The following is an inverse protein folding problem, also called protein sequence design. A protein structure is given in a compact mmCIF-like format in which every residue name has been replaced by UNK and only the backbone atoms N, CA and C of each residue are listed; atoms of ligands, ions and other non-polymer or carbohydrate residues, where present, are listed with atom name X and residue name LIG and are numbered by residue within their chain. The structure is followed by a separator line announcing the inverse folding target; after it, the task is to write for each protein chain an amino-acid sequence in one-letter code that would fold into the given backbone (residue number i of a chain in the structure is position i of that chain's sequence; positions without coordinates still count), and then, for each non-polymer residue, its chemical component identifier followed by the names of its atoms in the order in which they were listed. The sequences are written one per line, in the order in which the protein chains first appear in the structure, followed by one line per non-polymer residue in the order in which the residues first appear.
data_IF_081229045112
#
_entry.id   IF_081229045112
#
_cell.length_a   1.000
_cell.length_b   1.000
_cell.length_c   1.000
_cell.angle_alpha   90.00
_cell.angle_beta   90.00
_cell.angle_gamma   90.00
#
_symmetry.space_group_name_H-M   'P 1'
#
loop_
_entity.id
_entity.type
_entity.pdbx_description
1 polymer ?
#
# COMPACT_ATOMS: atom_id res chain seq x y z
N UNK A 1 -1.41 -26.30 34.41
CA UNK A 1 -2.72 -25.30 34.16
C UNK A 1 -3.68 -26.20 33.48
N UNK A 2 -4.71 -26.83 33.86
CA UNK A 2 -5.70 -27.68 32.97
C UNK A 2 -6.36 -27.16 31.89
N UNK A 3 -5.43 -27.40 30.79
CA UNK A 3 -5.95 -26.75 29.27
C UNK A 3 -7.02 -27.68 28.35
N UNK A 4 -8.08 -28.53 29.42
CA UNK A 4 -9.11 -29.34 28.47
C UNK A 4 -10.12 -28.75 28.01
N UNK A 5 -10.55 -27.56 28.75
CA UNK A 5 -11.35 -26.40 28.13
C UNK A 5 -10.92 -25.48 27.00
N UNK A 6 -9.89 -25.28 26.80
CA UNK A 6 -9.68 -23.75 25.49
C UNK A 6 -9.98 -24.49 24.20
N UNK A 7 -10.47 -23.77 23.59
CA UNK A 7 -10.29 -23.99 21.78
C UNK A 7 -9.18 -23.63 21.70
N UNK A 8 -8.36 -24.26 20.77
CA UNK A 8 -7.37 -24.54 19.96
C UNK A 8 -7.79 -23.04 19.19
N UNK A 9 -7.00 -22.25 19.00
CA UNK A 9 -7.01 -21.23 18.18
C UNK A 9 -5.63 -21.01 16.77
N UNK A 10 -4.93 -21.88 17.16
CA UNK A 10 -4.02 -21.73 16.16
C UNK A 10 -3.08 -23.58 16.51
N UNK A 11 -3.08 -24.19 15.28
CA UNK A 11 -2.31 -25.71 15.39
C UNK A 11 -0.24 -25.09 15.49
N UNK A 12 0.31 -25.85 15.88
CA UNK A 12 1.58 -25.86 15.92
C UNK A 12 1.88 -25.72 14.51
N UNK A 13 2.94 -24.84 15.01
CA UNK A 13 3.65 -24.07 13.20
C UNK A 13 5.32 -23.99 13.44
N UNK A 14 5.85 -24.89 12.70
CA UNK A 14 7.40 -24.60 12.25
C UNK A 14 7.85 -23.25 11.32
N UNK A 15 8.16 -22.40 11.95
CA UNK A 15 8.67 -21.32 11.40
C UNK A 15 10.40 -21.32 11.40
N UNK A 16 10.86 -20.96 9.61
CA UNK A 16 11.70 -20.71 9.58
C UNK A 16 12.30 -19.24 9.16
N UNK A 17 13.47 -18.81 9.35
CA UNK A 17 13.98 -17.44 8.86
C UNK A 17 15.44 -18.09 8.01
N UNK A 18 15.08 -17.97 6.52
CA UNK A 18 16.07 -18.23 5.82
C UNK A 18 17.39 -17.68 6.16
N UNK A 19 18.45 -18.11 6.37
CA UNK A 19 19.83 -17.73 6.86
C UNK A 19 20.30 -17.11 5.28
N UNK A 20 20.97 -15.62 5.78
CA UNK A 20 21.69 -14.84 4.23
C UNK A 20 20.96 -14.57 3.24
N UNK A 21 19.26 -13.68 3.62
CA UNK A 21 18.60 -13.24 3.04
C UNK A 21 19.71 -11.66 2.54
N UNK A 22 20.53 -10.92 1.52
CA UNK A 22 20.92 -10.15 1.50
C UNK A 22 19.90 -8.85 1.32
N UNK A 23 19.91 -7.79 1.69
CA UNK A 23 18.89 -6.63 1.83
C UNK A 23 18.78 -6.47 0.83
N UNK A 24 18.36 -6.83 -0.41
CA UNK A 24 18.22 -6.12 -1.78
C UNK A 24 16.71 -6.82 -2.44
N UNK A 25 16.53 -6.34 -3.50
CA UNK A 25 14.84 -6.06 -3.96
C UNK A 25 14.65 -7.86 -4.45
N UNK A 26 16.01 -8.22 -4.60
CA UNK A 26 15.94 -9.24 -5.80
C UNK A 26 15.99 -10.82 -4.61
N UNK A 27 17.05 -10.43 -3.38
CA UNK A 27 17.17 -11.93 -2.53
C UNK A 27 15.65 -12.47 -1.68
N UNK A 28 14.96 -12.44 -2.02
CA UNK A 28 13.18 -12.83 -1.53
C UNK A 28 12.98 -13.85 -2.89
N UNK A 29 12.70 -13.10 -3.86
CA UNK A 29 12.48 -14.00 -4.94
C UNK A 29 13.50 -15.17 -5.44
N UNK A 30 15.44 -14.74 -5.25
CA UNK A 30 16.27 -15.67 -5.65
C UNK A 30 16.06 -17.08 -4.67
N UNK A 31 16.16 -16.70 -3.50
CA UNK A 31 15.56 -17.52 -2.74
C UNK A 31 14.61 -18.44 -2.94
N UNK A 32 13.20 -17.98 -3.26
CA UNK A 32 12.17 -18.73 -3.62
C UNK A 32 12.62 -19.71 -4.98
N UNK A 33 12.96 -18.89 -6.36
CA UNK A 33 13.51 -19.56 -7.11
C UNK A 33 13.92 -21.19 -6.87
N UNK A 34 15.36 -20.45 -6.02
CA UNK A 34 16.38 -21.40 -5.91
C UNK A 34 16.11 -23.00 -5.13
N UNK A 35 15.04 -22.48 -4.04
CA UNK A 35 14.31 -23.19 -3.19
C UNK A 35 12.59 -23.61 -4.12
N UNK A 36 12.58 -23.67 -5.02
CA UNK A 36 11.12 -23.76 -5.70
C UNK A 36 10.73 -25.45 -5.87
N UNK A 37 12.16 -26.50 -5.93
CA UNK A 37 11.64 -27.44 -6.17
C UNK A 37 12.07 -28.69 -4.74
N UNK A 38 13.13 -28.02 -4.05
CA UNK A 38 13.66 -28.98 -2.57
C UNK A 38 12.94 -28.10 -1.56
N UNK A 39 12.09 -26.82 -1.73
CA UNK A 39 11.28 -26.84 -0.86
C UNK A 39 10.03 -26.30 -0.94
N UNK A 40 9.48 -25.80 -1.91
CA UNK A 40 8.10 -25.54 -2.07
C UNK A 40 7.63 -26.31 -2.59
N UNK A 41 8.18 -27.02 -3.96
CA UNK A 41 7.20 -27.96 -4.50
C UNK A 41 7.14 -29.61 -3.73
N UNK A 42 8.56 -29.52 -3.00
CA UNK A 42 8.87 -30.97 -2.54
C UNK A 42 7.83 -31.25 -0.95
N UNK A 43 7.47 -30.23 0.03
CA UNK A 43 6.09 -29.84 0.76
C UNK A 43 5.01 -30.61 0.20
N UNK A 44 4.08 -30.25 -0.92
CA UNK A 44 3.20 -30.66 -1.55
C UNK A 44 3.36 -32.35 -2.28
N UNK A 45 4.41 -32.53 -1.86
CA UNK A 45 4.56 -33.72 -2.90
C UNK A 45 4.92 -35.05 -1.70
N UNK A 46 5.74 -34.27 -0.70
CA UNK A 46 5.34 -34.83 1.09
C UNK A 46 4.36 -34.84 1.75
N UNK A 47 3.47 -33.96 1.58
CA UNK A 47 2.02 -33.64 2.08
C UNK A 47 0.72 -33.75 0.95
N UNK A 48 0.53 -34.50 0.25
CA UNK A 48 -0.62 -34.63 -0.55
C UNK A 48 -1.58 -33.96 0.07
N UNK A 49 -2.34 -32.95 -1.14
CA UNK A 49 -3.66 -32.49 -0.06
C UNK A 49 -3.24 -31.35 0.61
N UNK A 50 -2.13 -30.98 0.55
CA UNK A 50 -1.54 -30.04 1.35
C UNK A 50 -2.28 -28.39 0.50
N UNK A 51 -2.62 -27.21 1.57
CA UNK A 51 -2.65 -25.76 0.60
C UNK A 51 -1.87 -25.12 0.75
N UNK A 52 -1.42 -24.15 0.44
CA UNK A 52 -0.21 -22.91 0.57
C UNK A 52 -0.42 -21.82 0.25
N UNK A 53 0.29 -20.77 0.58
CA UNK A 53 0.28 -19.07 0.13
C UNK A 53 1.48 -18.55 -0.26
N UNK A 54 1.94 -18.31 -0.94
CA UNK A 54 2.90 -16.76 -1.30
C UNK A 54 2.37 -15.76 -1.10
N UNK A 55 3.08 -14.72 0.23
CA UNK A 55 2.43 -13.83 0.15
C UNK A 55 3.75 -12.58 -0.02
N UNK A 56 3.61 -11.68 -0.63
CA UNK A 56 4.58 -10.80 -1.63
C UNK A 56 4.65 -9.57 -1.36
N UNK A 57 4.94 -8.19 -1.03
CA UNK A 57 4.98 -6.90 -1.34
C UNK A 57 4.71 -6.52 -2.61
N UNK A 58 5.07 -7.13 -3.86
CA UNK A 58 4.88 -6.52 -5.16
C UNK A 58 4.00 -7.40 -6.18
N UNK A 59 3.73 -7.11 -6.85
CA UNK A 59 2.29 -7.94 -8.04
C UNK A 59 3.50 -8.00 -8.82
N UNK A 60 4.65 -7.23 -9.48
CA UNK A 60 5.54 -7.89 -10.15
C UNK A 60 6.54 -9.15 -9.95
N UNK A 61 6.35 -9.16 -8.38
CA UNK A 61 7.24 -10.53 -8.16
C UNK A 61 6.21 -11.42 -8.25
N UNK A 62 5.39 -11.36 -7.85
CA UNK A 62 4.26 -12.06 -7.94
C UNK A 62 4.01 -13.00 -9.58
N UNK A 63 3.74 -11.94 -10.73
CA UNK A 63 4.21 -12.53 -11.78
C UNK A 63 5.19 -13.42 -11.90
N UNK A 64 6.26 -12.76 -11.95
CA UNK A 64 7.65 -13.40 -12.21
C UNK A 64 7.88 -14.84 -11.30
N UNK A 65 7.53 -14.47 -10.08
CA UNK A 65 7.22 -15.83 -9.50
C UNK A 65 6.37 -17.07 -10.07
N UNK A 66 4.95 -16.54 -10.28
CA UNK A 66 4.35 -17.28 -10.66
C UNK A 66 4.69 -18.45 -12.50
N UNK A 67 5.74 -17.56 -13.12
CA UNK A 67 5.88 -18.06 -13.87
C UNK A 67 6.82 -19.14 -13.90
N UNK A 68 7.66 -18.99 -13.17
CA UNK A 68 8.58 -20.35 -12.31
C UNK A 68 7.83 -21.31 -11.82
N UNK A 69 6.88 -21.25 -11.05
CA UNK A 69 5.94 -22.24 -10.14
C UNK A 69 5.25 -22.88 -11.13
N UNK A 70 4.40 -22.28 -11.97
CA UNK A 70 3.00 -22.59 -12.33
C UNK A 70 3.51 -23.76 -13.49
N UNK A 71 4.62 -23.69 -14.32
CA UNK A 71 5.19 -24.85 -15.15
C UNK A 71 5.40 -26.25 -14.26
N UNK A 72 6.23 -25.48 -13.06
CA UNK A 72 7.06 -26.85 -12.44
C UNK A 72 6.19 -27.74 -12.07
N UNK A 73 4.61 -26.83 -11.02
CA UNK A 73 3.93 -27.44 -10.31
C UNK A 73 2.45 -28.61 -11.33
N UNK A 74 2.52 -27.98 -12.24
CA UNK A 74 1.27 -28.77 -13.37
C UNK A 74 2.28 -29.98 -13.80
N UNK A 75 3.27 -30.29 -13.84
CA UNK A 75 3.62 -31.63 -13.80
C UNK A 75 3.55 -32.76 -13.02
N UNK A 76 3.10 -32.15 -12.21
CA UNK A 76 2.44 -32.78 -10.94
C UNK A 76 1.15 -32.82 -10.83
N UNK A 77 0.66 -32.47 -11.56
CA UNK A 77 -1.37 -31.97 -11.46
C UNK A 77 -1.31 -31.22 -10.42
N UNK A 78 -0.80 -30.31 -9.81
CA UNK A 78 -1.02 -29.07 -8.99
C UNK A 78 -1.24 -27.63 -9.79
N UNK A 79 -2.13 -27.03 -9.42
CA UNK A 79 -2.72 -25.37 -9.61
C UNK A 79 -1.79 -24.80 -8.86
N UNK A 80 -1.25 -23.45 -9.26
CA UNK A 80 -0.38 -22.62 -8.71
C UNK A 80 -1.63 -21.76 -9.66
N UNK A 81 -2.04 -20.65 -8.60
CA UNK A 81 -2.84 -19.07 -9.16
C UNK A 81 -2.21 -18.26 -8.83
N UNK A 82 -2.43 -16.75 -8.92
CA UNK A 82 -2.30 -15.85 -8.57
C UNK A 82 -3.25 -15.02 -8.42
N UNK A 83 -3.55 -14.12 -6.79
CA UNK A 83 -4.67 -13.48 -6.71
C UNK A 83 -3.47 -12.05 -6.10
N UNK A 84 -3.74 -10.61 -6.50
CA UNK A 84 -3.58 -9.40 -6.87
C UNK A 84 -4.46 -8.37 -6.73
N UNK A 85 -4.16 -7.15 -6.44
CA UNK A 85 -4.99 -6.08 -6.58
C UNK A 85 -5.33 -5.75 -8.41
N UNK A 86 -4.43 -6.53 -9.33
CA UNK A 86 -4.37 -6.72 -11.02
C UNK A 86 -5.28 -7.49 -11.30
N UNK A 87 -5.84 -8.81 -10.08
CA UNK A 87 -5.98 -10.13 -10.98
C UNK A 87 -7.86 -10.16 -10.59
N UNK A 88 -8.60 -9.95 -11.62
CA UNK A 88 -9.90 -10.24 -11.88
C UNK A 88 -10.26 -10.67 -11.09
N UNK A 89 -11.92 -10.66 -11.29
CA UNK A 89 -12.88 -10.90 -10.26
C UNK A 89 -12.97 -12.64 -10.57
N UNK A 90 -13.03 -13.02 -11.23
CA UNK A 90 -13.13 -14.67 -11.83
C UNK A 90 -11.61 -15.01 -11.38
N UNK A 91 -10.65 -14.94 -11.82
CA UNK A 91 -9.52 -15.34 -11.73
C UNK A 91 -8.82 -15.64 -10.03
N UNK A 92 -9.87 -14.08 -9.57
CA UNK A 92 -9.53 -14.04 -7.87
C UNK A 92 -10.16 -14.98 -6.74
N UNK A 93 -11.46 -15.27 -7.74
CA UNK A 93 -12.74 -16.33 -6.80
C UNK A 93 -12.23 -17.89 -7.25
N UNK A 94 -11.51 -18.03 -8.56
CA UNK A 94 -10.96 -19.51 -8.77
C UNK A 94 -9.50 -19.70 -7.63
N UNK A 95 -8.82 -18.95 -7.69
CA UNK A 95 -7.49 -18.61 -7.13
C UNK A 95 -7.70 -19.50 -5.48
N UNK A 96 -8.97 -18.79 -4.73
CA UNK A 96 -9.14 -19.40 -3.56
C UNK A 96 -10.13 -20.36 -3.50
N UNK A 97 -10.42 -21.12 -4.20
CA UNK A 97 -11.13 -22.32 -4.10
C UNK A 97 -10.65 -24.24 -4.80
N UNK A 98 -9.49 -23.38 -6.09
CA UNK A 98 -8.71 -24.47 -7.13
C UNK A 98 -7.45 -24.54 -6.56
N UNK A 99 -6.86 -23.52 -6.17
CA UNK A 99 -5.04 -23.48 -6.29
C UNK A 99 -4.70 -24.63 -4.92
N UNK A 100 -3.58 -25.42 -5.30
CA UNK A 100 -2.95 -25.75 -4.23
C UNK A 100 -1.93 -24.98 -3.83
N UNK A 101 -1.42 -24.15 -4.66
CA UNK A 101 -0.75 -22.79 -3.90
C UNK A 101 -1.15 -21.30 -4.73
N UNK A 102 -1.33 -20.46 -3.81
CA UNK A 102 -1.65 -19.31 -4.50
C UNK A 102 -0.33 -18.22 -3.88
N UNK A 103 -0.28 -17.45 -5.11
CA UNK A 103 0.50 -16.24 -4.81
C UNK A 103 -0.01 -15.12 -4.89
N UNK A 104 0.53 -14.33 -4.45
CA UNK A 104 -0.47 -13.00 -4.42
C UNK A 104 0.62 -11.80 -3.29
N UNK A 105 -0.31 -10.77 -3.39
CA UNK A 105 0.10 -9.75 -2.44
C UNK A 105 -0.78 -9.29 -1.03
N UNK A 106 -0.88 -8.50 -0.42
CA UNK A 106 -1.87 -8.05 0.54
C UNK A 106 -3.85 -8.21 0.55
N UNK A 107 -3.66 -8.39 -0.93
CA UNK A 107 -5.09 -8.76 -1.15
C UNK A 107 -5.30 -10.23 -0.45
N UNK A 108 -4.32 -10.73 -0.17
CA UNK A 108 -4.86 -12.35 0.59
C UNK A 108 -4.70 -11.86 2.24
N UNK A 109 -4.03 -10.83 2.70
CA UNK A 109 -4.34 -10.27 3.89
C UNK A 109 -5.80 -9.81 4.67
N UNK A 110 -6.67 -9.75 3.60
CA UNK A 110 -8.12 -8.81 3.67
C UNK A 110 -8.93 -9.59 2.54
N UNK A 111 -10.05 -10.17 3.34
CA UNK A 111 -10.90 -11.50 2.59
C UNK A 111 -10.87 -12.77 2.43
N UNK A 112 -11.96 -13.84 2.40
CA UNK A 112 -11.86 -15.02 2.44
C UNK A 112 -10.86 -16.08 3.16
N UNK A 113 -11.42 -16.30 4.07
CA UNK A 113 -10.73 -17.72 4.84
C UNK A 113 -9.60 -18.94 4.27
N UNK A 114 -8.79 -18.65 3.42
CA UNK A 114 -8.49 -19.15 2.73
C UNK A 114 -7.32 -20.55 3.84
N UNK A 115 -7.78 -21.87 3.43
CA UNK A 115 -7.11 -22.70 4.70
C UNK A 115 -6.27 -23.25 3.93
N UNK A 116 -4.77 -22.94 5.10
CA UNK A 116 -3.65 -23.46 4.53
C UNK A 116 -2.36 -24.46 5.41
N UNK A 117 -2.03 -24.94 5.14
CA UNK A 117 -0.68 -25.75 6.19
C UNK A 117 0.73 -25.51 5.65
N UNK A 118 0.81 -24.29 4.03
CA UNK A 118 2.27 -23.99 4.05
C UNK A 118 2.11 -22.51 3.81
N UNK A 119 3.12 -21.75 4.15
CA UNK A 119 3.26 -20.72 3.50
C UNK A 119 4.79 -20.17 3.74
N UNK A 120 4.71 -19.21 2.72
CA UNK A 120 6.23 -18.49 2.85
C UNK A 120 5.25 -16.59 2.46
N UNK A 121 6.08 -15.47 3.13
CA UNK A 121 5.55 -14.30 3.46
C UNK A 121 6.94 -13.59 3.49
N UNK A 122 6.80 -12.12 2.60
CA UNK A 122 7.67 -11.57 2.93
C UNK A 122 6.82 -9.94 4.09
N UNK A 123 7.44 -9.84 4.86
CA UNK A 123 7.26 -8.81 5.97
C UNK A 123 7.66 -7.42 5.95
N UNK A 124 7.18 -6.25 5.69
CA UNK A 124 7.98 -4.71 6.24
C UNK A 124 7.72 -4.43 7.25
N UNK A 125 7.00 -4.73 7.93
CA UNK A 125 6.56 -4.34 9.58
C UNK A 125 5.86 -5.41 10.53
N UNK A 126 5.92 -5.04 12.00
CA UNK A 126 5.11 -6.37 12.99
C UNK A 126 4.02 -6.75 12.38
N UNK A 127 3.35 -5.71 12.30
CA UNK A 127 1.56 -5.57 11.68
C UNK A 127 1.67 -6.69 10.76
N UNK A 128 2.01 -6.53 9.31
CA UNK A 128 2.01 -7.25 8.61
C UNK A 128 2.81 -8.81 8.87
N UNK A 129 3.58 -8.76 9.54
CA UNK A 129 4.32 -10.06 9.91
C UNK A 129 3.28 -10.52 10.72
N UNK A 130 2.85 -10.20 11.43
CA UNK A 130 1.93 -11.01 12.77
C UNK A 130 0.38 -11.30 11.90
N UNK A 131 0.23 -10.02 10.99
CA UNK A 131 -1.22 -10.84 10.03
C UNK A 131 -1.05 -11.78 9.46
N UNK A 132 -0.13 -11.77 8.63
CA UNK A 132 0.61 -13.10 7.47
C UNK A 132 0.45 -14.42 8.12
N UNK A 133 1.50 -14.18 9.14
CA UNK A 133 1.68 -15.49 9.68
C UNK A 133 0.40 -16.27 10.33
N UNK A 134 -0.23 -15.00 11.13
CA UNK A 134 -1.60 -15.86 11.52
C UNK A 134 -2.39 -15.74 10.41
N UNK A 135 -2.08 -16.26 9.62
CA UNK A 135 -3.37 -16.84 8.75
C UNK A 135 -3.22 -18.11 8.42
N UNK A 136 -1.92 -18.67 8.87
CA UNK A 136 -1.53 -20.14 9.44
C UNK A 136 -1.99 -20.80 10.21
N UNK A 137 -2.11 -21.68 10.39
CA UNK A 137 -2.69 -22.60 11.71
C UNK A 137 -3.89 -22.37 12.37
N UNK A 138 -5.31 -21.77 11.50
CA UNK A 138 -6.50 -21.45 11.94
C UNK A 138 -6.90 -23.06 12.13
N UNK A 139 -7.16 -23.92 11.04
CA UNK A 139 -7.91 -24.73 10.33
C UNK A 139 -7.18 -26.21 10.96
N UNK A 140 -7.47 -27.03 11.76
CA UNK A 140 -6.58 -28.30 11.68
C UNK A 140 -7.08 -29.33 10.93
N UNK A 141 -7.82 -28.85 9.43
CA UNK A 141 -7.97 -29.67 8.81
C UNK A 141 -7.29 -30.50 7.91
N UNK A 142 -5.70 -29.80 8.00
CA UNK A 142 -4.85 -30.69 7.43
C UNK A 142 -4.11 -31.70 8.44
N UNK A 143 -4.08 -31.90 9.49
CA UNK A 143 -3.51 -32.73 10.02
C UNK A 143 -4.17 -34.31 9.90
N UNK A 144 -2.62 -34.87 10.24
CA UNK A 144 -1.35 -34.87 10.59
C UNK A 144 -0.32 -34.31 9.86
N UNK A 145 -0.67 -33.50 8.99
CA UNK A 145 0.35 -33.15 8.17
C UNK A 145 0.93 -31.59 9.10
N UNK A 146 2.38 -31.24 8.81
CA UNK A 146 2.60 -30.09 9.63
C UNK A 146 2.23 -28.69 8.67
N UNK A 147 2.44 -27.98 9.80
CA UNK A 147 1.68 -26.50 9.69
C UNK A 147 3.29 -25.72 9.14
N UNK A 148 4.07 -25.19 8.49
CA UNK A 148 5.38 -24.59 8.03
C UNK A 148 5.32 -23.88 7.14
N UNK A 149 5.74 -22.09 8.02
CA UNK A 149 5.98 -21.04 7.49
C UNK A 149 7.91 -20.57 7.41
N UNK A 150 8.17 -19.66 6.06
CA UNK A 150 9.28 -19.38 6.14
C UNK A 150 9.46 -17.50 5.70
N UNK A 151 9.73 -17.30 6.93
CA UNK A 151 9.31 -15.38 6.64
C UNK A 151 10.75 -15.27 5.93
N UNK A 152 10.62 -14.40 4.72
CA UNK A 152 11.32 -13.84 3.93
C UNK A 152 11.51 -12.49 4.74
N UNK A 153 12.17 -11.45 5.32
CA UNK A 153 12.36 -10.71 6.29
C UNK A 153 14.36 -10.49 5.98
N UNK A 154 14.51 -9.24 5.81
CA UNK A 154 15.94 -8.41 5.93
C UNK A 154 16.86 -9.59 6.95
N UNK A 155 18.27 -9.34 6.91
CA UNK A 155 19.12 -10.43 8.33
C UNK A 155 19.50 -9.47 9.51
N UNK A 156 19.52 -8.03 9.24
CA UNK A 156 19.37 -7.72 10.30
C UNK A 156 18.25 -7.74 11.46
N UNK A 157 17.48 -7.91 10.75
CA UNK A 157 15.68 -8.40 11.66
C UNK A 157 15.98 -9.68 12.44
N UNK A 158 16.54 -10.41 11.73
CA UNK A 158 17.01 -11.93 12.07
C UNK A 158 17.88 -11.67 13.23
N UNK A 159 18.76 -11.09 12.82
CA UNK A 159 20.04 -10.95 13.83
C UNK A 159 19.37 -10.42 15.33
N UNK A 160 18.58 -9.16 15.09
CA UNK A 160 17.68 -8.98 16.40
C UNK A 160 17.36 -9.36 17.39
N UNK A 161 16.02 -10.57 16.29
CA UNK A 161 15.35 -11.52 17.00
C UNK A 161 15.93 -12.45 17.82
N UNK A 162 17.06 -12.96 17.01
CA UNK A 162 17.68 -14.19 17.86
C UNK A 162 19.38 -13.66 18.02
N UNK A 163 19.47 -12.21 18.40
CA UNK A 163 20.84 -11.93 18.55
C UNK A 163 20.92 -11.88 20.76
N UNK A 164 22.47 -11.54 20.58
CA UNK A 164 22.72 -11.30 22.13
C UNK A 164 21.84 -10.76 22.63
N UNK A 165 20.85 -10.99 23.80
CA UNK A 165 19.83 -10.22 24.58
C UNK A 165 18.17 -10.12 23.92
N UNK A 166 18.26 -11.29 22.89
CA UNK A 166 16.85 -11.68 22.88
C UNK A 166 16.50 -12.40 23.06
N UNK A 167 14.61 -12.36 23.01
CA UNK A 167 13.46 -13.15 24.26
C UNK A 167 13.74 -14.66 23.28
N UNK A 168 14.22 -14.75 21.72
CA UNK A 168 13.57 -15.69 20.70
C UNK A 168 15.27 -16.60 20.55
N UNK A 169 14.95 -17.81 21.17
CA UNK A 169 16.06 -18.90 20.45
C UNK A 169 15.61 -19.84 19.56
N UNK A 170 16.89 -20.33 18.64
CA UNK A 170 16.35 -21.40 17.59
C UNK A 170 16.02 -22.70 18.02
N UNK A 171 15.09 -23.10 17.59
CA UNK A 171 14.87 -24.37 17.73
C UNK A 171 13.73 -24.83 18.65
N UNK A 172 13.66 -23.10 19.55
CA UNK A 172 12.44 -22.68 20.75
C UNK A 172 11.21 -23.26 20.60
N UNK A 173 10.11 -23.74 21.23
CA UNK A 173 9.19 -23.85 21.10
C UNK A 173 8.39 -22.41 22.09
N UNK A 174 7.65 -21.50 21.27
CA UNK A 174 7.30 -20.14 22.06
C UNK A 174 5.90 -20.22 21.85
N UNK A 175 5.29 -19.41 22.89
CA UNK A 175 3.79 -19.10 23.41
C UNK A 175 3.34 -17.73 22.26
N UNK A 176 2.10 -17.95 21.09
CA UNK A 176 2.02 -17.14 20.55
C UNK A 176 1.78 -15.57 20.80
N UNK A 177 1.73 -15.38 22.17
CA UNK A 177 1.46 -13.64 22.91
C UNK A 177 2.99 -13.46 22.87
N UNK A 178 3.99 -14.39 23.70
CA UNK A 178 5.29 -13.70 23.75
C UNK A 178 5.96 -13.60 22.58
N UNK A 179 5.79 -14.93 21.60
CA UNK A 179 6.64 -14.29 20.14
C UNK A 179 5.76 -13.08 19.18
N UNK A 180 4.77 -12.53 19.79
CA UNK A 180 4.29 -11.38 18.82
C UNK A 180 4.73 -10.53 19.42
N UNK A 181 4.47 -10.38 21.03
CA UNK A 181 5.38 -9.15 21.74
C UNK A 181 6.66 -9.36 21.09
N UNK A 182 7.76 -10.02 20.95
CA UNK A 182 9.04 -10.07 20.56
C UNK A 182 9.18 -9.54 18.78
N UNK A 183 8.31 -9.99 18.42
CA UNK A 183 8.36 -9.66 17.21
C UNK A 183 7.67 -7.91 16.42
N UNK A 184 7.17 -7.49 17.69
CA UNK A 184 6.61 -5.67 17.95
C UNK A 184 7.93 -5.12 18.52
N UNK A 185 8.62 -5.60 19.50
CA UNK A 185 9.64 -5.50 19.98
C UNK A 185 11.45 -4.99 19.48
N UNK A 186 11.22 -5.67 18.33
CA UNK A 186 12.18 -5.76 16.95
C UNK A 186 12.13 -5.00 15.67
N UNK A 187 11.01 -4.79 15.69
CA UNK A 187 10.52 -3.87 13.99
C UNK A 187 11.18 -2.23 14.86
N UNK A 188 11.03 -1.64 13.93
CA UNK A 188 11.30 -0.27 13.82
C UNK A 188 9.69 -0.07 13.58
N UNK A 189 9.65 1.23 14.78
CA UNK A 189 8.55 2.01 14.61
C UNK A 189 7.49 2.28 13.60
N UNK A 190 6.38 2.25 13.49
CA UNK A 190 5.59 2.75 12.66
C UNK A 190 4.58 3.77 13.32
N UNK A 191 4.47 4.79 12.56
CA UNK A 191 3.44 5.86 12.85
C UNK A 191 2.36 5.43 12.74
N UNK A 192 1.20 6.05 14.18
CA UNK A 192 -0.32 5.20 13.71
C UNK A 192 -0.79 7.03 13.32
N UNK A 193 -0.40 7.94 12.85
CA UNK A 193 -0.60 9.15 12.97
C UNK A 193 -1.63 9.60 13.68
N UNK A 194 -1.87 9.35 14.65
CA UNK A 194 -2.77 10.19 16.47
C UNK A 194 -3.37 11.49 16.03
N UNK A 195 -2.12 12.38 15.23
CA UNK A 195 -2.56 13.73 15.33
C UNK A 195 -3.36 13.99 14.18
N UNK A 196 -3.61 13.31 12.91
CA UNK A 196 -4.11 13.65 11.48
C UNK A 196 -5.88 13.64 12.10
N UNK A 197 -6.40 12.76 12.93
CA UNK A 197 -7.69 13.01 13.15
C UNK A 197 -8.04 14.44 14.07
N UNK A 198 -7.37 15.15 15.05
CA UNK A 198 -7.35 16.17 15.62
C UNK A 198 -7.22 17.38 14.01
N UNK A 199 -6.04 17.39 13.85
CA UNK A 199 -5.87 18.12 12.51
C UNK A 199 -7.07 18.02 11.29
N UNK A 200 -6.85 17.27 10.99
CA UNK A 200 -7.65 17.42 9.36
C UNK A 200 -8.99 16.77 9.66
N UNK A 201 -9.35 15.76 10.36
CA UNK A 201 -10.89 15.71 10.81
C UNK A 201 -11.45 16.12 11.26
N UNK A 202 -10.95 17.61 12.11
CA UNK A 202 -11.72 18.72 12.68
C UNK A 202 -12.34 19.31 11.21
N UNK A 203 -11.28 19.52 10.23
CA UNK A 203 -11.79 20.27 9.29
C UNK A 203 -13.06 19.57 8.25
N UNK A 204 -12.81 18.04 8.48
CA UNK A 204 -14.05 17.15 7.79
C UNK A 204 -15.50 17.31 8.95
N UNK A 205 -14.88 17.71 10.29
CA UNK A 205 -16.50 18.02 10.66
C UNK A 205 -16.82 19.04 10.99
N UNK A 206 -16.31 20.16 10.71
CA UNK A 206 -16.73 21.40 10.20
C UNK A 206 -17.62 21.59 9.66
N UNK A 207 -16.86 20.99 7.95
CA UNK A 207 -17.73 20.88 6.89
C UNK A 207 -19.50 20.45 7.04
N UNK A 208 -19.09 19.00 7.77
CA UNK A 208 -20.40 17.87 7.70
C UNK A 208 -21.08 19.09 8.27
N UNK A 209 -20.95 19.63 9.66
CA UNK A 209 -21.29 20.54 10.94
C UNK A 209 -22.00 21.76 9.59
N UNK A 210 -21.42 22.21 9.24
CA UNK A 210 -22.30 23.71 8.03
C UNK A 210 -23.42 22.97 7.17
N UNK A 211 -23.26 22.03 6.60
CA UNK A 211 -23.88 21.03 5.78
C UNK A 211 -25.55 20.86 6.60
N UNK A 212 -25.18 19.92 7.66
CA UNK A 212 -26.22 19.87 8.72
C UNK A 212 -27.33 21.34 9.37
N UNK A 213 -26.20 22.32 9.37
CA UNK A 213 -27.29 23.77 8.99
C UNK A 213 -27.60 24.58 8.16
N UNK A 214 -28.09 23.50 7.05
CA UNK A 214 -28.65 24.04 5.63
C UNK A 214 -29.72 23.89 5.81
N UNK A 215 -31.12 24.70 5.57
CA UNK A 215 -32.97 24.64 5.72
C UNK A 215 -33.69 23.48 5.62
N UNK A 216 -33.46 22.62 4.71
CA UNK A 216 -33.67 21.60 4.61
C UNK A 216 -33.36 20.65 5.71
N UNK A 217 -31.89 20.36 6.00
CA UNK A 217 -31.63 19.27 7.14
C UNK A 217 -32.13 20.36 8.39
N UNK A 218 -32.15 21.47 8.72
CA UNK A 218 -32.64 21.62 10.25
C UNK A 218 -33.96 21.97 10.27
N UNK A 219 -34.76 21.36 9.58
CA UNK A 219 -36.26 21.16 9.08
C UNK A 219 -37.03 19.88 9.57
N UNK A 220 -35.66 18.71 9.09
CA UNK A 220 -36.25 17.51 9.06
C UNK A 220 -35.48 17.16 10.65
N UNK A 221 -34.12 17.72 10.87
CA UNK A 221 -33.31 16.94 11.76
C UNK A 221 -32.92 18.50 12.42
N UNK A 222 -34.03 19.33 13.68
CA UNK A 222 -33.39 20.54 14.16
C UNK A 222 -32.11 20.20 15.29
N UNK A 223 -32.00 18.61 15.71
CA UNK A 223 -30.92 18.79 16.64
C UNK A 223 -29.50 17.95 16.35
N UNK A 224 -29.65 17.57 14.89
CA UNK A 224 -28.79 16.64 14.43
C UNK A 224 -27.43 17.34 14.42
N UNK A 225 -27.16 19.13 14.04
CA UNK A 225 -26.11 19.70 13.82
C UNK A 225 -25.22 20.16 15.61
N UNK A 226 -26.43 20.07 16.34
CA UNK A 226 -25.83 20.37 17.89
C UNK A 226 -25.08 19.13 18.56
N UNK A 227 -25.93 17.86 18.29
CA UNK A 227 -25.78 16.59 18.78
C UNK A 227 -23.99 16.32 17.78
N UNK A 228 -24.06 16.33 16.65
CA UNK A 228 -23.01 16.39 15.94
C UNK A 228 -21.96 16.91 16.60
N UNK A 229 -22.33 18.24 17.00
CA UNK A 229 -20.95 19.12 16.92
C UNK A 229 -20.34 18.34 18.76
N UNK A 230 -21.02 18.41 19.16
CA UNK A 230 -20.59 18.03 20.65
C UNK A 230 -19.99 16.83 20.46
N UNK A 231 -20.65 15.35 19.64
CA UNK A 231 -19.85 14.45 19.45
C UNK A 231 -18.25 14.65 18.78
N UNK A 232 -18.50 15.38 17.91
CA UNK A 232 -17.12 15.72 17.46
C UNK A 232 -16.11 16.13 18.03
N UNK A 233 -16.78 17.40 18.96
CA UNK A 233 -15.88 17.97 19.78
C UNK A 233 -15.35 17.01 21.35
N UNK A 234 -15.52 16.16 21.25
CA UNK A 234 -15.27 15.38 22.14
C UNK A 234 -14.67 14.33 21.54
N UNK A 235 -14.39 13.67 20.54
CA UNK A 235 -13.95 12.57 20.21
C UNK A 235 -12.65 13.06 19.49
N UNK A 236 -12.60 14.22 19.31
CA UNK A 236 -11.74 14.87 18.06
C UNK A 236 -10.62 15.70 19.19
N UNK A 237 -11.47 15.95 20.19
CA UNK A 237 -10.26 17.13 21.15
C UNK A 237 -9.85 18.27 20.45
N UNK A 238 -11.50 19.12 19.79
CA UNK A 238 -10.74 20.62 19.60
C UNK A 238 -12.06 21.40 19.55
N UNK A 239 -12.63 22.81 19.50
CA UNK A 239 -13.58 23.46 19.05
C UNK A 239 -13.78 23.63 18.18
N UNK A 240 -15.12 23.99 17.58
CA UNK A 240 -15.95 23.68 16.22
C UNK A 240 -15.58 25.20 15.83
N UNK A 241 -15.41 26.41 16.55
CA UNK A 241 -15.23 28.21 16.37
C UNK A 241 -13.87 27.84 15.87
N UNK A 242 -12.99 27.18 16.88
CA UNK A 242 -11.54 27.42 16.05
C UNK A 242 -11.40 26.97 14.33
N UNK A 243 -11.90 25.87 14.51
CA UNK A 243 -12.27 25.72 12.77
C UNK A 243 -12.44 26.17 11.62
N UNK A 244 -13.34 27.64 12.05
CA UNK A 244 -14.34 28.12 10.99
C UNK A 244 -13.50 29.15 10.20
N UNK A 245 -12.30 29.74 10.87
CA UNK A 245 -11.37 30.54 10.16
C UNK A 245 -10.42 29.71 8.92
N UNK A 246 -9.88 28.71 9.69
CA UNK A 246 -9.11 27.70 8.49
C UNK A 246 -10.02 27.03 7.28
N UNK A 247 -11.32 26.49 7.60
CA UNK A 247 -12.25 26.17 6.76
C UNK A 247 -12.82 27.68 5.92
N UNK A 248 -13.17 28.23 6.16
CA UNK A 248 -13.70 29.13 5.53
C UNK A 248 -13.05 29.84 4.54
N UNK A 249 -11.38 30.21 5.50
CA UNK A 249 -10.43 30.77 4.08
C UNK A 249 -10.49 29.58 2.63
N UNK A 250 -9.68 27.99 3.29
CA UNK A 250 -10.07 27.14 2.22
C UNK A 250 -11.62 27.29 1.12
N UNK A 251 -12.28 27.98 1.75
CA UNK A 251 -13.48 27.77 0.61
C UNK A 251 -13.51 29.21 -0.01
N UNK A 252 -13.13 29.93 0.55
CA UNK A 252 -12.88 31.67 0.14
C UNK A 252 -11.64 31.52 -1.32
N UNK A 253 -10.58 30.68 -1.07
CA UNK A 253 -9.09 30.70 -1.48
C UNK A 253 -9.87 29.38 -2.72
N UNK A 254 -11.23 28.93 -2.83
CA UNK A 254 -11.77 27.94 -4.20
C UNK A 254 -10.53 26.50 -3.85
N UNK A 255 -9.95 26.36 -2.62
CA UNK A 255 -9.51 25.12 -2.26
C UNK A 255 -10.05 23.78 -1.86
N UNK A 256 -11.65 23.59 -2.15
CA UNK A 256 -12.34 22.79 -2.24
C UNK A 256 -11.87 21.42 -2.36
N UNK A 257 -10.96 20.60 -3.05
CA UNK A 257 -10.25 19.74 -3.55
C UNK A 257 -9.28 19.48 -2.22
N UNK A 258 -9.08 20.70 -1.03
CA UNK A 258 -8.19 19.91 -0.02
C UNK A 258 -9.47 19.61 0.73
N UNK A 259 -10.61 20.00 1.13
CA UNK A 259 -11.70 19.71 1.69
C UNK A 259 -12.16 18.61 1.68
N UNK A 260 -12.57 18.51 0.02
CA UNK A 260 -12.68 16.81 -0.55
C UNK A 260 -11.90 15.54 -0.23
N UNK A 261 -10.32 15.81 -0.29
CA UNK A 261 -9.56 15.33 0.18
C UNK A 261 -9.33 14.54 1.97
N UNK A 262 -9.79 15.54 2.49
CA UNK A 262 -10.06 15.57 3.78
C UNK A 262 -11.41 14.85 4.49
N UNK A 263 -12.45 14.99 3.19
CA UNK A 263 -13.63 14.49 3.77
C UNK A 263 -13.73 12.73 3.04
N UNK A 264 -12.49 12.03 2.17
CA UNK A 264 -12.64 11.11 1.55
C UNK A 264 -12.38 9.85 2.52
N UNK A 265 -13.49 8.56 2.68
CA UNK A 265 -12.72 7.97 3.73
C UNK A 265 -11.55 7.01 3.72
N UNK A 266 -11.41 6.92 2.49
CA UNK A 266 -9.88 6.35 1.92
C UNK A 266 -9.02 6.76 1.38
N UNK A 267 -8.83 8.67 1.07
CA UNK A 267 -8.61 9.34 0.26
C UNK A 267 -9.26 9.25 -0.91
N UNK A 268 -8.50 10.23 -2.04
CA UNK A 268 -8.91 10.14 -3.87
C UNK A 268 -7.45 9.77 -4.55
N UNK A 269 -8.34 9.06 -5.39
CA UNK A 269 -6.97 8.11 -6.42
C UNK A 269 -6.44 9.09 -7.13
N UNK A 270 -5.67 10.37 -7.07
CA UNK A 270 -5.46 11.35 -7.66
C UNK A 270 -4.39 11.02 -8.63
N UNK A 271 -4.20 10.36 -8.42
CA UNK A 271 -2.59 9.51 -9.75
C UNK A 271 -3.15 7.79 -10.08
N UNK A 272 -4.45 7.92 -10.08
CA UNK A 272 -5.18 6.44 -10.89
C UNK A 272 -5.27 6.88 -12.04
N UNK A 273 -4.47 5.97 -13.14
CA UNK A 273 -4.96 5.53 -14.38
C UNK A 273 -5.43 4.98 -14.84
N UNK A 274 -6.43 4.94 -15.67
CA UNK A 274 -7.24 3.70 -16.31
C UNK A 274 -6.28 2.85 -17.20
N UNK A 275 -6.26 1.46 -17.04
CA UNK A 275 -5.73 0.59 -17.73
C UNK A 275 -6.31 -0.62 -18.05
N UNK A 276 -5.97 -0.67 -19.83
CA UNK A 276 -6.07 -2.07 -20.38
C UNK A 276 -5.03 -3.16 -20.21
N UNK A 277 -5.50 -4.41 -19.10
CA UNK A 277 -4.00 -5.12 -19.39
C UNK A 277 -3.81 -6.04 -20.35
N UNK A 278 -3.16 -5.34 -20.85
CA UNK A 278 -2.52 -6.49 -22.43
C UNK A 278 -1.85 -8.18 -21.48
N UNK A 279 -1.37 -7.64 -20.80
CA UNK A 279 -0.12 -8.54 -19.99
C UNK A 279 -0.84 -10.13 -19.76
N UNK A 280 -2.39 -9.85 -19.95
CA UNK A 280 -3.05 -11.09 -18.77
C UNK A 280 -4.20 -11.43 -20.09
N UNK A 281 -3.96 -12.09 -21.31
CA UNK A 281 -4.93 -12.42 -22.28
C UNK A 281 -6.02 -13.45 -21.78
N UNK A 282 -5.82 -13.76 -20.53
CA UNK A 282 -6.54 -15.73 -20.18
C UNK A 282 -7.82 -14.72 -19.70
N UNK A 283 -7.13 -13.67 -19.29
CA UNK A 283 -8.51 -12.87 -18.28
C UNK A 283 -9.77 -12.73 -19.27
N UNK A 284 -10.66 -12.78 -18.53
CA UNK A 284 -12.04 -11.92 -19.57
C UNK A 284 -11.91 -10.56 -19.82
N UNK A 285 -11.97 -10.28 -21.43
CA UNK A 285 -11.67 -8.74 -21.96
C UNK A 285 -12.24 -7.71 -20.76
N UNK A 286 -13.92 -8.12 -20.16
CA UNK A 286 -14.21 -7.19 -18.97
C UNK A 286 -13.22 -6.62 -18.03
N UNK A 287 -12.73 -7.84 -17.36
CA UNK A 287 -11.85 -8.06 -16.50
C UNK A 287 -10.69 -7.11 -16.59
N UNK A 288 -9.95 -7.09 -17.67
CA UNK A 288 -8.64 -6.28 -18.10
C UNK A 288 -8.60 -4.66 -18.22
N UNK A 289 -10.23 -4.33 -18.12
CA UNK A 289 -10.43 -2.51 -17.47
C UNK A 289 -9.79 -2.40 -16.32
N UNK A 290 -8.92 -1.88 -15.75
CA UNK A 290 -8.60 -1.65 -14.55
C UNK A 290 -8.10 -0.07 -14.24
N UNK A 291 -8.35 0.04 -12.53
CA UNK A 291 -7.45 1.28 -12.54
C UNK A 291 -6.62 0.93 -11.54
N UNK A 292 -5.22 1.89 -11.58
CA UNK A 292 -3.89 1.34 -11.24
C UNK A 292 -3.25 2.81 -10.79
N UNK A 293 -2.37 2.30 -9.67
CA UNK A 293 -2.09 3.95 -9.03
C UNK A 293 -0.69 4.09 -10.38
N UNK A 294 -0.28 5.43 -11.10
CA UNK A 294 1.02 5.91 -11.35
C UNK A 294 2.36 5.37 -10.90
N UNK A 295 1.93 5.38 -9.60
CA UNK A 295 3.31 5.34 -9.00
C UNK A 295 3.69 3.45 -8.82
N UNK A 296 2.55 2.97 -9.42
CA UNK A 296 2.32 1.29 -9.47
C UNK A 296 3.01 0.94 -10.87
N UNK A 297 2.66 1.42 -12.02
CA UNK A 297 2.72 1.56 -13.59
C UNK A 297 4.11 2.18 -13.73
N UNK A 298 4.58 3.20 -13.49
CA UNK A 298 5.53 4.05 -13.73
C UNK A 298 7.29 3.15 -12.83
N UNK A 299 6.87 2.35 -11.87
CA UNK A 299 7.98 1.33 -11.23
C UNK A 299 7.98 0.30 -11.88
N UNK A 300 6.93 -0.85 -12.57
CA UNK A 300 7.18 -1.92 -12.78
C UNK A 300 6.59 -2.54 -14.08
N UNK A 301 6.18 -1.75 -14.67
CA UNK A 301 5.44 -1.99 -16.02
C UNK A 301 6.19 -1.38 -17.17
N UNK A 302 5.60 -2.06 -18.35
CA UNK A 302 5.88 -1.53 -19.56
C UNK A 302 4.38 -0.97 -20.23
N UNK A 303 4.55 -0.16 -20.45
CA UNK A 303 3.08 0.34 -21.27
C UNK A 303 3.23 1.97 -22.22
N UNK A 304 2.12 1.93 -22.64
CA UNK A 304 1.78 3.24 -23.59
C UNK A 304 1.05 3.76 -23.89
N UNK A 305 0.83 4.88 -24.09
CA UNK A 305 -0.39 5.82 -23.89
C UNK A 305 -1.37 5.71 -25.01
N UNK A 306 -2.92 5.66 -24.90
CA UNK A 306 -4.55 5.43 -24.95
C UNK A 306 -4.81 6.63 -25.08
N UNK A 307 -5.41 7.03 -26.46
CA UNK A 307 -6.29 8.30 -26.45
C UNK A 307 -7.45 7.77 -25.06
N UNK A 308 -7.76 8.91 -24.46
CA UNK A 308 -9.20 8.91 -23.54
C UNK A 308 -10.47 7.86 -24.03
N UNK A 309 -10.72 8.81 -25.69
CA UNK A 309 -12.06 8.53 -26.72
C UNK A 309 -11.81 7.05 -27.08
N UNK A 310 -10.22 6.97 -27.24
CA UNK A 310 -10.30 4.82 -28.08
C UNK A 310 -10.26 3.98 -26.66
N UNK A 311 -9.67 4.37 -25.49
CA UNK A 311 -10.01 3.25 -24.58
C UNK A 311 -11.39 3.52 -23.96
N UNK A 312 -12.24 4.49 -23.57
CA UNK A 312 -13.56 4.72 -23.23
C UNK A 312 -14.30 3.94 -24.38
N UNK A 313 -14.47 3.70 -25.63
CA UNK A 313 -14.80 3.08 -26.58
C UNK A 313 -14.85 1.67 -26.28
N UNK A 314 -13.23 1.38 -26.38
CA UNK A 314 -12.95 0.19 -26.00
C UNK A 314 -13.80 -0.89 -24.91
N UNK A 315 -13.73 -0.03 -23.87
CA UNK A 315 -14.57 -0.39 -22.56
C UNK A 315 -15.92 -0.49 -22.59
N UNK A 316 -16.37 0.48 -23.37
CA UNK A 316 -17.94 0.18 -23.62
C UNK A 316 -18.53 -1.40 -24.85
N UNK A 317 -17.51 -1.13 -25.65
CA UNK A 317 -17.23 -2.30 -26.76
C UNK A 317 -17.75 -3.87 -25.61
N UNK A 318 -16.24 -3.71 -24.51
CA UNK A 318 -16.54 -4.50 -23.85
C UNK A 318 -17.31 -4.75 -22.82
N UNK A 319 -18.55 -4.16 -22.71
CA UNK A 319 -19.65 -4.07 -22.34
C UNK A 319 -19.84 -3.43 -20.83
N UNK A 320 -18.88 -2.14 -20.46
CA UNK A 320 -18.25 -1.76 -18.98
C UNK A 320 -19.14 -0.03 -19.48
N UNK A 321 -19.76 -0.01 -17.94
CA UNK A 321 -20.27 1.52 -17.75
C UNK A 321 -18.33 2.15 -17.87
N UNK A 322 -18.51 3.57 -18.44
CA UNK A 322 -17.31 4.27 -18.48
C UNK A 322 -17.24 5.41 -17.67
N UNK A 323 -18.19 5.86 -16.88
CA UNK A 323 -17.91 6.35 -15.75
C UNK A 323 -17.29 6.59 -14.87
N UNK A 324 -16.79 5.32 -14.51
CA UNK A 324 -15.32 4.77 -13.81
C UNK A 324 -14.25 5.19 -14.03
N UNK A 325 -14.00 5.52 -15.46
CA UNK A 325 -13.08 5.76 -16.14
C UNK A 325 -12.72 7.57 -16.53
N UNK A 326 -13.83 7.95 -16.73
CA UNK A 326 -13.84 9.37 -17.25
C UNK A 326 -12.65 10.70 -16.29
N UNK A 327 -12.56 10.51 -14.92
CA UNK A 327 -12.02 11.51 -14.37
C UNK A 327 -10.30 10.72 -13.81
N UNK A 328 -9.90 9.49 -14.77
CA UNK A 328 -8.67 9.18 -14.36
C UNK A 328 -7.07 10.28 -14.95
N UNK A 329 -6.47 10.30 -14.57
CA UNK A 329 -5.29 11.00 -14.89
C UNK A 329 -4.74 10.94 -15.93
N UNK A 330 -4.45 9.35 -16.41
CA UNK A 330 -4.01 9.09 -18.22
C UNK A 330 -5.15 7.48 -18.33
N UNK A 331 -4.76 7.54 -19.98
CA UNK A 331 -5.20 6.05 -19.89
C UNK A 331 -4.07 5.30 -20.73
N UNK A 332 -3.79 3.82 -19.86
CA UNK A 332 -2.53 3.17 -20.43
C UNK A 332 -3.00 1.48 -20.94
N UNK A 333 -2.44 1.31 -21.56
CA UNK A 333 -1.97 -0.24 -22.39
C UNK A 333 -0.66 -0.74 -21.20
N UNK A 334 -1.49 -1.54 -20.81
CA UNK A 334 -0.28 -2.11 -20.22
C UNK A 334 0.47 -3.35 -20.85
N UNK A 335 1.37 -3.27 -21.32
CA UNK A 335 2.09 -4.75 -22.79
C UNK A 335 2.73 -5.47 -21.39
N UNK A 336 3.71 -5.57 -20.62
CA UNK A 336 4.48 -6.43 -19.78
C UNK A 336 4.83 -6.07 -18.34
N UNK A 337 5.32 -6.44 -17.35
CA UNK A 337 6.26 -6.38 -16.42
C UNK A 337 7.52 -6.16 -17.01
N UNK A 338 8.16 -5.10 -15.87
CA UNK A 338 9.88 -4.73 -16.16
C UNK A 338 10.09 -5.82 -14.92
N UNK A 339 11.61 -6.14 -15.79
CA UNK A 339 12.43 -7.02 -15.06
C UNK A 339 13.22 -6.25 -13.82
N UNK A 340 13.45 -4.96 -14.40
CA UNK A 340 14.04 -4.32 -12.90
C UNK A 340 12.89 -3.49 -12.79
N UNK A 341 12.83 -2.95 -11.33
CA UNK A 341 11.77 -1.96 -11.28
C UNK A 341 12.79 -0.47 -11.57
N UNK A 342 11.56 0.08 -11.51
CA UNK A 342 12.57 1.76 -12.35
C UNK A 342 12.10 2.90 -11.06
N UNK A 343 13.11 3.61 -11.09
CA UNK A 343 13.96 4.65 -10.36
C UNK A 343 13.29 5.82 -10.75
N UNK A 344 11.93 6.26 -10.23
CA UNK A 344 11.47 8.24 -10.74
C UNK A 344 11.17 8.75 -9.32
N UNK A 345 10.95 10.21 -10.11
CA UNK A 345 10.63 11.22 -8.96
C UNK A 345 9.84 12.17 -9.80
N UNK A 346 9.27 13.10 -8.89
CA UNK A 346 8.71 14.05 -9.37
C UNK A 346 9.26 15.12 -9.82
N UNK A 347 9.06 16.09 -10.83
CA UNK A 347 10.12 17.12 -10.90
C UNK A 347 9.02 18.26 -11.09
N UNK A 348 9.68 19.50 -10.08
CA UNK A 348 8.43 21.03 -10.23
C UNK A 348 9.02 21.58 -11.60
N UNK A 349 8.48 22.46 -11.82
CA UNK A 349 8.78 23.08 -13.35
C UNK A 349 8.98 24.50 -12.97
N UNK A 350 8.37 24.84 -12.00
CA UNK A 350 7.67 26.56 -11.54
C UNK A 350 8.82 26.85 -10.58
N UNK A 351 9.38 28.34 -10.86
CA UNK A 351 10.26 29.22 -10.15
C UNK A 351 10.54 29.29 -8.36
N UNK A 352 9.18 29.02 -7.98
CA UNK A 352 8.52 29.09 -6.61
C UNK A 352 8.59 28.03 -5.59
N UNK A 353 9.00 26.76 -5.90
CA UNK A 353 9.78 25.99 -5.54
C UNK A 353 9.97 26.19 -3.41
N UNK A 354 10.95 27.01 -3.34
CA UNK A 354 11.44 27.57 -2.28
C UNK A 354 10.16 28.17 -1.58
N UNK A 355 9.17 28.83 -2.23
CA UNK A 355 8.33 29.37 -1.39
C UNK A 355 7.43 28.46 -1.12
N UNK A 356 6.98 27.41 -1.72
CA UNK A 356 6.27 26.26 -1.47
C UNK A 356 7.12 25.98 -0.01
N UNK A 357 7.70 25.21 -0.35
CA UNK A 357 8.70 24.71 0.57
C UNK A 357 8.14 25.06 2.40
N UNK A 358 8.46 26.46 2.33
CA UNK A 358 8.92 27.20 3.43
C UNK A 358 7.22 27.57 3.52
N UNK A 359 6.32 27.07 3.05
CA UNK A 359 4.67 27.22 3.80
C UNK A 359 4.43 26.48 4.12
N UNK A 360 5.19 25.56 3.92
CA UNK A 360 5.05 24.36 4.95
C UNK A 360 3.48 23.81 5.45
N UNK A 361 2.52 24.17 3.93
CA UNK A 361 1.11 23.42 4.15
C UNK A 361 0.88 22.71 3.17
N UNK A 362 -0.22 22.00 3.23
CA UNK A 362 -1.04 21.41 2.31
C UNK A 362 -1.63 22.18 1.34
N UNK A 363 -1.49 22.59 -0.06
CA UNK A 363 -2.09 23.63 -1.12
C UNK A 363 -2.18 22.36 -2.37
N UNK A 364 -2.57 22.98 -3.37
CA UNK A 364 -3.26 22.59 -4.89
C UNK A 364 -1.96 22.98 -5.67
N UNK A 365 -1.21 22.12 -6.14
CA UNK A 365 -0.11 21.97 -7.19
C UNK A 365 -0.51 21.90 -8.53
N UNK A 366 -0.46 22.47 -9.02
CA UNK A 366 -0.27 22.20 -11.15
C UNK A 366 1.44 22.49 -11.39
N UNK A 367 1.99 21.59 -12.79
CA UNK A 367 3.33 22.46 -13.32
C UNK A 367 4.13 20.85 -12.92
N UNK A 368 3.32 19.78 -11.88
CA UNK A 368 4.73 18.62 -11.60
C UNK A 368 4.70 17.71 -13.05
N UNK A 369 6.06 17.23 -12.88
CA UNK A 369 6.61 16.23 -13.90
C UNK A 369 6.91 15.10 -13.26
N UNK A 370 7.34 14.01 -14.03
CA UNK A 370 7.65 12.69 -13.84
C UNK A 370 9.26 12.41 -14.40
N UNK A 371 10.23 12.34 -13.98
CA UNK A 371 10.96 11.63 -13.81
C UNK A 371 11.69 10.59 -14.05
N UNK A 372 12.29 9.83 -15.07
CA UNK A 372 12.53 8.64 -15.09
C UNK A 372 12.26 8.14 -16.76
N UNK A 373 13.01 6.85 -16.51
CA UNK A 373 13.16 6.27 -18.17
C UNK A 373 12.06 6.08 -19.16
N UNK A 374 11.65 5.63 -20.13
CA UNK A 374 10.65 5.57 -21.29
C UNK A 374 9.26 6.36 -20.98
N UNK A 375 9.16 7.44 -20.66
CA UNK A 375 7.85 8.21 -20.22
C UNK A 375 7.38 8.76 -21.33
N UNK A 376 6.25 8.88 -21.62
CA UNK A 376 5.80 9.71 -22.71
C UNK A 376 4.94 10.94 -22.40
N UNK A 377 5.42 11.95 -23.40
CA UNK A 377 4.95 12.90 -23.37
C UNK A 377 3.23 13.69 -23.11
N UNK A 378 2.36 12.07 -23.48
CA UNK A 378 1.66 12.55 -23.26
C UNK A 378 1.13 12.14 -21.48
N UNK A 379 2.08 11.75 -21.05
CA UNK A 379 1.86 10.85 -19.37
C UNK A 379 2.59 12.28 -18.95
N UNK A 380 3.29 12.71 -19.26
CA UNK A 380 4.12 13.87 -18.70
C UNK A 380 3.28 15.49 -18.42
N UNK A 381 2.63 15.41 -19.69
CA UNK A 381 1.57 16.61 -19.86
C UNK A 381 0.51 16.49 -18.92
N UNK A 382 -0.22 15.07 -18.93
CA UNK A 382 -1.18 14.73 -17.73
C UNK A 382 -0.92 14.92 -16.16
N UNK A 383 0.00 14.90 -15.77
CA UNK A 383 0.61 15.13 -14.86
C UNK A 383 0.73 16.53 -14.53
N UNK A 384 1.09 17.57 -15.53
CA UNK A 384 1.71 18.79 -15.69
C UNK A 384 0.63 19.70 -15.31
N UNK A 385 -0.85 19.20 -16.25
CA UNK A 385 -2.07 19.79 -16.12
C UNK A 385 -2.78 19.99 -15.17
N UNK A 386 -2.22 18.74 -14.30
CA UNK A 386 -3.60 18.41 -13.20
C UNK A 386 -2.75 19.38 -12.23
N UNK A 387 -3.82 19.91 -11.12
CA UNK A 387 -3.73 20.54 -9.73
C UNK A 387 -4.01 19.23 -8.91
N UNK A 388 -3.25 19.13 -8.22
CA UNK A 388 -2.87 17.81 -7.23
C UNK A 388 -3.01 18.85 -6.10
N UNK A 389 -3.70 18.06 -5.00
CA UNK A 389 -3.45 18.37 -3.84
C UNK A 389 -2.15 17.13 -3.15
N UNK A 390 -1.40 18.34 -2.76
CA UNK A 390 -0.24 17.57 -2.10
C UNK A 390 0.77 18.36 -0.75
N UNK A 391 1.58 18.15 -0.26
CA UNK A 391 2.20 18.51 0.67
C UNK A 391 3.81 18.60 0.11
N UNK A 392 5.00 19.13 0.31
CA UNK A 392 5.98 19.14 -0.36
C UNK A 392 6.93 19.70 1.14
N UNK A 393 7.69 18.44 1.94
CA UNK A 393 8.87 18.52 2.63
C UNK A 393 9.91 18.87 2.52
N UNK A 394 10.53 20.24 2.26
CA UNK A 394 11.89 20.16 2.63
C UNK A 394 12.92 19.23 2.72
N UNK A 395 13.01 17.97 3.19
CA UNK A 395 13.79 17.10 4.06
C UNK A 395 13.51 15.78 2.42
N UNK A 396 14.50 15.20 2.05
CA UNK A 396 14.14 13.93 1.02
C UNK A 396 13.71 12.59 1.87
N UNK A 397 13.50 11.65 0.73
CA UNK A 397 12.08 10.82 1.28
C UNK A 397 12.84 9.59 2.18
N UNK A 398 14.21 9.32 2.08
CA UNK A 398 14.91 8.64 2.96
C UNK A 398 14.70 8.88 4.39
N UNK A 399 15.16 10.27 4.64
CA UNK A 399 15.23 10.71 5.81
C UNK A 399 14.04 11.03 6.85
N UNK A 400 12.42 11.51 5.57
CA UNK A 400 10.77 11.37 6.42
C UNK A 400 10.58 9.81 6.75
N UNK A 401 11.21 9.01 5.88
CA UNK A 401 10.37 7.87 6.36
C UNK A 401 10.85 6.52 7.34
N UNK A 402 12.11 7.32 8.01
CA UNK A 402 12.83 6.93 9.21
C UNK A 402 12.79 7.39 10.08
N UNK A 403 12.74 8.80 9.85
CA UNK A 403 12.22 9.70 10.91
C UNK A 403 11.04 9.65 11.74
N UNK A 404 9.72 9.27 10.70
CA UNK A 404 8.61 9.69 10.97
C UNK A 404 8.31 8.33 11.44
N UNK A 405 8.47 7.02 10.84
CA UNK A 405 8.41 5.88 10.70
C UNK A 405 7.09 5.64 9.96
N UNK A 406 7.24 5.83 8.68
CA UNK A 406 6.26 5.88 7.30
C UNK A 406 6.27 4.79 7.35
N UNK A 407 4.58 3.84 7.15
CA UNK A 407 4.50 2.71 6.42
C UNK A 407 4.96 2.68 5.08
N UNK A 408 5.38 1.22 4.76
CA UNK A 408 6.19 1.43 3.62
C UNK A 408 5.71 1.42 2.08
N UNK A 409 3.54 1.14 2.10
CA UNK A 409 3.02 2.04 1.54
C UNK A 409 2.47 3.45 1.01
N UNK A 410 2.95 3.87 2.18
CA UNK A 410 2.75 5.19 2.01
C UNK A 410 3.35 6.18 1.02
N UNK A 411 2.07 6.52 0.41
CA UNK A 411 2.69 7.37 -0.75
C UNK A 411 3.57 9.09 -0.44
N UNK A 412 4.32 8.52 -0.54
CA UNK A 412 5.54 9.90 -0.51
C UNK A 412 6.63 9.25 -1.52
N UNK A 413 7.04 10.55 -2.05
CA UNK A 413 7.82 10.64 -3.28
C UNK A 413 8.59 11.40 -3.03
N UNK A 414 9.96 11.14 -4.30
CA UNK A 414 11.32 11.96 -4.19
C UNK A 414 11.10 13.01 -5.22
N UNK A 415 10.88 14.22 -5.35
CA UNK A 415 10.57 15.88 -5.65
C UNK A 415 11.69 16.59 -5.41
N UNK A 416 12.20 17.06 -6.85
CA UNK A 416 13.55 18.11 -7.36
C UNK A 416 12.83 19.00 -8.02
N UNK A 417 13.83 20.57 -8.41
CA UNK A 417 13.41 21.53 -8.95
C UNK A 417 14.68 21.01 -9.94
N UNK A 418 15.11 19.99 -10.53
CA UNK A 418 16.40 19.95 -10.98
C UNK A 418 15.85 18.77 -11.82
N UNK A 419 16.24 18.44 -13.28
CA UNK A 419 16.17 17.35 -13.66
C UNK A 419 17.12 16.55 -13.85
N UNK A 420 17.66 15.51 -13.79
CA UNK A 420 18.18 14.04 -13.42
C UNK A 420 18.88 13.85 -12.60
N UNK A 421 18.47 14.57 -11.28
CA UNK A 421 18.29 14.39 -9.97
C UNK A 421 18.91 13.25 -9.27
N UNK A 422 19.51 12.30 -8.93
CA UNK A 422 19.94 10.77 -8.84
C UNK A 422 19.27 10.56 -6.71
N UNK A 423 19.15 11.51 -6.19
CA UNK A 423 18.63 11.99 -4.89
C UNK A 423 17.77 13.03 -4.74
N UNK A 424 16.27 13.07 -4.90
CA UNK A 424 15.76 14.08 -4.64
C UNK A 424 15.76 14.79 -3.51
N UNK A 425 15.92 16.26 -2.92
CA UNK A 425 16.24 16.63 -2.17
C UNK A 425 15.34 16.71 -1.27
N UNK A 426 13.97 16.82 -1.70
CA UNK A 426 12.53 17.19 -1.29
C UNK A 426 11.49 15.73 -1.42
N UNK A 427 10.23 15.62 -0.51
CA UNK A 427 9.78 15.17 -0.59
C UNK A 427 8.59 15.51 -0.93
N UNK A 428 7.64 15.01 -1.71
CA UNK A 428 6.21 15.12 -2.26
C UNK A 428 5.26 13.92 -1.82
N UNK A 429 4.10 14.54 -1.16
CA UNK A 429 3.16 13.14 -0.90
C UNK A 429 1.67 13.93 -1.35
N UNK A 430 0.82 13.43 -1.92
CA UNK A 430 -0.47 13.25 -2.48
C UNK A 430 -2.02 13.08 -1.68
N UNK A 431 -2.75 13.71 -1.79
CA UNK A 431 -4.09 13.47 -0.97
C UNK A 431 -4.16 13.37 0.78
N UNK A 432 -5.20 12.43 0.62
CA UNK A 432 -4.85 11.73 1.91
C UNK A 432 -3.16 11.72 2.98
N UNK A 433 -2.59 11.23 1.77
CA UNK A 433 -0.65 10.99 2.47
C UNK A 433 -0.30 12.28 2.60
N UNK A 434 -0.99 13.57 1.56
CA UNK A 434 -0.22 14.72 2.17
C UNK A 434 -0.75 15.37 3.32
N UNK A 435 -2.18 15.37 3.34
CA UNK A 435 -2.63 15.50 4.93
C UNK A 435 -1.85 14.42 6.57
N UNK A 436 -2.07 13.41 5.71
CA UNK A 436 -1.29 12.82 6.66
C UNK A 436 0.23 13.16 7.43
N UNK A 437 0.56 13.60 6.49
CA UNK A 437 2.23 14.35 6.08
C UNK A 437 2.38 15.08 6.96
N UNK A 438 1.65 16.50 6.52
CA UNK A 438 1.30 17.41 7.25
C UNK A 438 1.43 17.65 8.60
N UNK A 439 0.27 16.65 9.30
CA UNK A 439 0.29 16.38 10.21
C UNK A 439 1.29 16.31 11.34
N UNK A 440 1.83 15.71 10.83
CA UNK A 440 3.22 14.94 11.15
C UNK A 440 3.91 16.13 11.23
N UNK A 441 4.64 16.88 10.63
CA UNK A 441 5.49 17.56 9.91
C UNK A 441 5.36 19.30 10.45
N UNK A 442 4.26 19.50 10.98
CA UNK A 442 3.44 20.77 11.11
C UNK A 442 4.09 21.48 12.42
N UNK A 443 4.66 20.82 13.40
CA UNK A 443 5.53 21.21 14.53
C UNK A 443 7.20 21.54 13.97
N UNK A 444 7.24 20.80 13.27
CA UNK A 444 8.87 20.80 12.62
C UNK A 444 9.67 22.44 12.35
N UNK A 445 10.50 22.76 12.97
CA UNK A 445 11.57 24.04 12.70
C UNK A 445 11.64 23.72 10.98
N UNK A 446 11.94 25.05 9.95
CA UNK A 446 12.64 24.58 8.72
C UNK A 446 13.61 23.79 8.26
N UNK A 447 14.15 23.21 7.68
CA UNK A 447 15.45 22.59 7.71
C UNK A 447 16.42 23.61 7.76
N UNK A 448 16.72 25.13 6.83
CA UNK A 448 17.28 26.23 7.03
C UNK A 448 17.68 26.72 8.40
N UNK A 449 16.31 26.58 9.16
CA UNK A 449 16.92 26.90 10.83
C UNK A 449 17.13 26.26 11.65
N UNK A 450 17.52 24.97 11.38
CA UNK A 450 18.21 23.70 12.39
C UNK A 450 19.92 24.34 12.59
N UNK A 451 20.19 24.85 13.22
CA UNK A 451 21.98 24.91 13.43
C UNK A 451 22.31 23.93 12.84
N UNK A 452 23.45 24.53 12.31
CA UNK A 452 24.28 22.81 11.52
C UNK A 452 24.80 22.58 13.18
N UNK A 453 24.40 21.84 13.81
CA UNK A 453 25.55 20.65 14.38
C UNK A 453 26.62 20.39 13.65
N UNK A 454 27.67 21.01 13.94
CA UNK A 454 29.14 20.43 13.60
C UNK A 454 29.72 19.31 14.49
#
# INVERSE_FOLDING_TARGET
PQTSNWRSISQPIDLHFPRELEPTAKSSFEWMTKNSEEIILKFFLDYPGSKGAIILNSVASVYRLAAVLKPLFAKHNLKVLVNTGLTGETERSQSLTEADLIIGTSTIDVGVDFKINFLIFEAADAGNFIQRFGRLGRHPDFLPHPYRAYALIPNFIVSRLFGEGSSLNDGEEIDRVAFTQAIRDNWLFINDFAKYPQRWGSVQSFYIWNELRGDWMKTKYPDAADRFKADAQNALGFQMKHKHGQTYQYIKEKKHQIIDEARSFRGSSQLDCAIYDASNPNEPERERFKTYSLSGLVSNFEFETIEKALFLSMAKKAGLPTNRFEEKLCYLQVNNFREVRENWYFYYAGDDLSAIRRMGEVQILSGLEIEGTDLSTQLRKAVYEKGLVCYVSDRDRAYIRTKLGLPMQFQAYGLSDRTDDKSPPYTIAFGQSALMLEALIHYWKPKDDIPLIF
#
